data_IF_690082438998
#
_entry.id   IF_690082438998
#
_cell.length_a   1.000
_cell.length_b   1.000
_cell.length_c   1.000
_cell.angle_alpha   90.00
_cell.angle_beta   90.00
_cell.angle_gamma   90.00
#
_symmetry.space_group_name_H-M   'P 1'
#
loop_
_entity.id
_entity.type
_entity.pdbx_description
1 polymer ?
#
# COMPACT_ATOMS: atom_id res chain seq x y z
N UNK A 1 19.72 -0.66 21.82
CA UNK A 1 18.37 -1.77 21.56
C UNK A 1 17.58 -0.80 21.15
N UNK A 2 17.32 -1.17 19.66
CA UNK A 2 15.95 -0.48 18.73
C UNK A 2 15.06 -0.77 19.15
N UNK A 3 13.76 -0.36 19.58
CA UNK A 3 12.41 -0.77 20.33
C UNK A 3 11.63 -0.59 18.58
N UNK A 4 12.28 -1.96 17.58
CA UNK A 4 11.18 -2.38 16.34
C UNK A 4 10.60 -3.43 17.50
N UNK A 5 9.08 -3.05 17.57
CA UNK A 5 7.88 -4.11 18.16
C UNK A 5 7.07 -3.76 18.30
N UNK A 6 6.79 -1.97 18.49
CA UNK A 6 5.18 -1.82 18.98
C UNK A 6 4.27 -1.50 17.86
N UNK A 7 5.00 -1.50 16.72
CA UNK A 7 3.56 -1.22 15.53
C UNK A 7 3.32 -2.61 14.89
N UNK A 8 3.92 -3.41 15.03
CA UNK A 8 3.51 -4.71 14.84
C UNK A 8 3.04 -5.59 15.92
N UNK A 9 3.34 -5.38 17.14
CA UNK A 9 2.25 -6.03 18.23
C UNK A 9 1.01 -5.17 18.00
N UNK A 10 0.44 -3.94 17.77
CA UNK A 10 -0.60 -3.67 17.37
C UNK A 10 -1.26 -3.99 16.53
N UNK A 11 -1.25 -4.28 15.38
CA UNK A 11 -1.16 -4.94 14.16
C UNK A 11 -2.05 -6.41 14.71
N UNK A 12 -1.20 -7.45 15.33
CA UNK A 12 -1.80 -8.60 16.02
C UNK A 12 -3.09 -8.50 16.48
N UNK A 13 -3.51 -7.47 17.25
CA UNK A 13 -4.64 -7.41 18.64
C UNK A 13 -5.80 -7.56 17.03
N UNK A 14 -5.41 -6.37 16.20
CA UNK A 14 -6.44 -6.26 15.41
C UNK A 14 -7.38 -7.37 14.71
N UNK A 15 -6.72 -8.61 14.29
CA UNK A 15 -6.75 -9.44 13.56
C UNK A 15 -7.62 -10.53 14.25
N UNK A 16 -7.59 -10.51 15.37
CA UNK A 16 -8.32 -11.76 16.24
C UNK A 16 -9.77 -11.41 16.44
N UNK A 17 -10.14 -9.79 15.97
CA UNK A 17 -11.71 -9.80 16.56
C UNK A 17 -12.60 -8.76 15.02
N UNK A 18 -12.26 -9.05 14.33
CA UNK A 18 -13.63 -9.25 13.05
C UNK A 18 -14.11 -7.80 13.09
N UNK A 19 -12.73 -6.91 12.57
CA UNK A 19 -13.33 -5.94 11.34
C UNK A 19 -12.38 -5.66 10.26
N UNK A 20 -12.32 -6.30 8.96
CA UNK A 20 -11.45 -5.78 7.77
C UNK A 20 -11.37 -4.65 7.94
N UNK A 21 -12.27 -3.85 8.07
CA UNK A 21 -12.51 -2.24 8.08
C UNK A 21 -11.15 -1.29 8.81
N UNK A 22 -11.20 -2.10 10.02
CA UNK A 22 -9.93 -1.38 11.25
C UNK A 22 -8.48 -1.50 10.47
N UNK A 23 -8.51 -2.72 10.03
CA UNK A 23 -7.62 -3.28 9.28
C UNK A 23 -7.02 -2.81 8.14
N UNK A 24 -8.20 -2.29 7.12
CA UNK A 24 -7.98 -1.80 6.15
C UNK A 24 -7.29 -0.33 6.30
N UNK A 25 -7.99 0.21 7.22
CA UNK A 25 -7.78 1.39 7.35
C UNK A 25 -5.91 1.76 8.32
N UNK A 26 -5.55 0.60 8.82
CA UNK A 26 -4.47 0.65 9.62
C UNK A 26 -3.33 0.14 8.20
N UNK A 27 -3.48 -0.03 8.02
CA UNK A 27 -2.80 -0.40 6.46
C UNK A 27 -2.67 0.99 5.81
N UNK A 28 -3.58 1.49 5.12
CA UNK A 28 -3.74 2.79 4.69
C UNK A 28 -3.04 3.80 5.24
N UNK A 29 -3.37 4.35 6.62
CA UNK A 29 -2.85 5.04 7.29
C UNK A 29 -0.92 5.03 7.57
N UNK A 30 -0.43 3.97 7.87
CA UNK A 30 0.72 3.21 7.27
C UNK A 30 1.35 3.75 6.23
N UNK A 31 0.59 3.21 4.99
CA UNK A 31 1.04 3.92 3.76
C UNK A 31 1.29 5.16 3.53
N UNK A 32 0.19 5.70 3.77
CA UNK A 32 -0.04 7.16 3.42
C UNK A 32 1.23 8.19 4.38
N UNK A 33 1.06 7.70 5.72
CA UNK A 33 2.30 8.09 6.31
C UNK A 33 3.77 8.03 5.86
N UNK A 34 3.96 6.91 5.33
CA UNK A 34 5.32 6.70 4.66
C UNK A 34 5.31 7.09 3.16
N UNK A 35 4.69 7.69 2.81
CA UNK A 35 4.34 8.17 1.22
C UNK A 35 4.37 9.39 1.25
N UNK A 36 4.29 10.47 2.96
CA UNK A 36 4.80 11.41 3.24
C UNK A 36 5.97 11.60 3.33
N UNK A 37 6.52 11.27 4.60
CA UNK A 37 7.96 10.87 4.51
C UNK A 37 8.61 10.81 2.97
N UNK A 38 8.63 9.62 2.47
CA UNK A 38 8.82 10.16 0.91
C UNK A 38 9.01 10.96 0.49
N UNK A 39 7.65 12.01 -0.14
CA UNK A 39 7.29 13.22 -0.55
C UNK A 39 8.51 14.07 -0.01
N UNK A 40 8.42 14.33 1.50
CA UNK A 40 9.12 15.16 2.08
C UNK A 40 10.78 15.13 1.78
N UNK A 41 11.24 14.04 2.07
CA UNK A 41 12.31 13.65 1.86
C UNK A 41 13.21 13.86 0.72
N UNK A 42 12.48 13.49 -0.82
CA UNK A 42 12.62 13.57 -1.80
C UNK A 42 12.41 14.81 -2.34
N UNK A 43 11.52 15.25 -1.83
CA UNK A 43 10.81 17.03 -2.18
C UNK A 43 10.01 16.57 -3.43
N UNK A 44 9.15 15.87 -3.27
CA UNK A 44 8.18 15.34 -4.74
C UNK A 44 6.86 15.82 -4.04
N UNK A 45 6.45 16.76 -5.21
CA UNK A 45 4.75 17.53 -4.82
C UNK A 45 3.57 17.08 -5.62
N UNK A 46 3.94 16.01 -5.99
CA UNK A 46 2.52 15.73 -6.80
C UNK A 46 2.36 13.71 -6.18
N UNK A 47 2.80 13.54 -4.62
CA UNK A 47 2.55 12.46 -4.35
C UNK A 47 1.30 12.11 -4.34
N UNK A 48 0.22 10.69 -4.96
CA UNK A 48 -0.72 10.80 -4.21
C UNK A 48 -1.19 9.54 -3.03
N UNK A 49 -2.44 10.20 -2.45
CA UNK A 49 -2.68 9.40 -1.51
C UNK A 49 -3.25 8.53 -2.05
N UNK A 50 -2.88 7.09 -1.47
CA UNK A 50 -2.99 6.54 -1.88
C UNK A 50 -4.83 5.74 -1.24
N UNK A 51 -5.98 5.13 -1.76
CA UNK A 51 -7.12 4.65 -1.61
C UNK A 51 -6.76 2.59 -0.98
N UNK A 52 -7.62 2.40 -0.53
CA UNK A 52 -7.84 0.78 -0.06
C UNK A 52 -8.21 0.03 -1.60
N UNK A 53 -8.04 -0.62 -1.91
CA UNK A 53 -8.04 -1.84 -2.99
C UNK A 53 -8.64 -2.81 -2.64
N UNK A 54 -9.85 -3.15 -2.57
CA UNK A 54 -10.67 -4.58 -2.41
C UNK A 54 -10.32 -5.31 -3.52
N UNK A 55 -10.37 -4.94 -4.86
CA UNK A 55 -9.27 -5.98 -6.06
C UNK A 55 -7.88 -6.19 -5.81
N UNK A 56 -6.95 -5.15 -5.10
CA UNK A 56 -5.60 -5.25 -4.57
C UNK A 56 -5.63 -6.68 -3.78
N UNK A 57 -6.53 -5.97 -2.38
CA UNK A 57 -6.33 -7.76 -1.17
C UNK A 57 -7.18 -8.84 -1.88
N UNK A 58 -8.01 -8.81 -2.93
CA UNK A 58 -8.87 -10.09 -3.42
C UNK A 58 -7.19 -10.74 -4.07
N UNK A 59 -6.66 -10.23 -4.90
CA UNK A 59 -5.25 -10.23 -5.91
C UNK A 59 -4.38 -11.19 -4.41
N UNK A 60 -3.88 -10.45 -3.36
CA UNK A 60 -3.26 -11.29 -2.48
C UNK A 60 -3.54 -12.16 -1.78
N UNK A 61 -5.20 -12.42 -1.47
CA UNK A 61 -5.84 -13.82 -1.04
C UNK A 61 -5.78 -14.90 -1.73
N UNK A 62 -6.33 -14.43 -3.16
CA UNK A 62 -5.43 -15.80 -4.58
C UNK A 62 -4.44 -16.17 -4.13
N UNK A 63 -3.16 -15.46 -4.55
CA UNK A 63 -1.96 -15.57 -3.90
C UNK A 63 -1.55 -16.11 -2.95
N UNK A 64 -1.89 -15.81 -1.64
CA UNK A 64 -2.36 -16.54 -0.79
C UNK A 64 -2.51 -17.97 -0.95
N UNK A 65 -3.77 -18.25 -1.12
CA UNK A 65 -4.40 -19.83 -1.63
C UNK A 65 -3.55 -20.72 -2.62
N UNK A 66 -2.82 -19.89 -3.74
CA UNK A 66 -1.88 -20.67 -4.88
C UNK A 66 -0.83 -20.93 -4.10
N UNK A 67 -0.29 -20.50 -2.65
CA UNK A 67 0.71 -20.99 -2.14
C UNK A 67 0.68 -21.50 -0.86
N UNK A 68 -0.68 -22.18 -0.45
CA UNK A 68 -1.18 -22.12 1.41
C UNK A 68 -0.20 -23.85 1.46
N UNK A 69 0.56 -24.12 0.46
CA UNK A 69 1.57 -25.68 0.63
C UNK A 69 2.59 -24.94 1.18
N UNK A 70 2.73 -24.07 0.53
CA UNK A 70 4.21 -23.12 0.65
C UNK A 70 5.20 -22.98 1.72
N UNK A 71 4.17 -22.47 2.66
CA UNK A 71 4.49 -21.55 4.04
C UNK A 71 5.94 -20.14 3.36
N UNK A 72 5.35 -19.50 2.67
CA UNK A 72 6.07 -18.46 2.01
C UNK A 72 7.39 -17.92 3.30
N UNK A 73 8.10 -17.99 3.24
CA UNK A 73 9.61 -17.59 4.02
C UNK A 73 10.12 -16.57 3.19
N UNK A 74 9.75 -15.92 2.56
CA UNK A 74 11.00 -15.18 1.33
C UNK A 74 9.87 -14.38 0.51
N UNK A 75 10.62 -13.31 0.39
CA UNK A 75 10.41 -11.90 -0.86
C UNK A 75 9.89 -12.07 -1.65
N UNK A 76 8.56 -12.78 -2.31
CA UNK A 76 8.22 -12.85 -3.30
C UNK A 76 7.29 -11.88 -3.95
N UNK A 77 8.13 -11.61 -5.17
CA UNK A 77 7.13 -10.12 -6.03
C UNK A 77 6.43 -11.30 -7.41
N UNK A 78 4.68 -10.96 -7.04
CA UNK A 78 4.04 -10.92 -8.49
C UNK A 78 3.98 -9.39 -9.02
N UNK A 79 3.95 -9.35 -10.41
CA UNK A 79 3.91 -8.42 -11.37
C UNK A 79 2.54 -8.65 -12.08
N UNK A 80 1.52 -8.44 -11.66
CA UNK A 80 0.14 -8.45 -12.16
C UNK A 80 0.03 -7.72 -13.34
N UNK A 81 0.06 -7.61 -15.06
CA UNK A 81 -0.38 -6.65 -15.93
C UNK A 81 -2.03 -6.21 -15.84
N UNK A 82 -2.48 -5.24 -15.47
CA UNK A 82 -4.34 -5.51 -15.62
C UNK A 82 -4.19 -5.17 -17.11
N UNK A 83 -5.14 -6.63 -17.69
CA UNK A 83 -5.29 -6.31 -18.92
C UNK A 83 -6.06 -5.65 -19.84
N UNK A 84 -6.91 -4.53 -19.09
CA UNK A 84 -7.72 -3.43 -19.54
C UNK A 84 -6.81 -2.43 -19.09
N UNK A 85 -5.77 -2.10 -18.62
CA UNK A 85 -5.04 -1.08 -18.60
C UNK A 85 -3.59 -1.44 -18.77
N UNK A 86 -3.09 -1.34 -19.26
CA UNK A 86 -1.29 -1.90 -19.80
C UNK A 86 -0.47 -0.70 -18.93
N UNK A 87 -0.67 0.50 -18.43
CA UNK A 87 -0.37 1.48 -17.50
C UNK A 87 -0.36 1.25 -16.14
N UNK A 88 -0.97 0.69 -15.20
CA UNK A 88 -1.12 0.00 -14.40
C UNK A 88 -0.78 -1.42 -13.69
N UNK A 89 0.56 -1.46 -12.98
CA UNK A 89 1.09 -2.61 -12.94
C UNK A 89 0.54 -2.63 -11.56
N UNK A 90 -0.01 -4.02 -10.88
CA UNK A 90 -0.08 -4.55 -9.57
C UNK A 90 1.02 -5.41 -9.13
N UNK A 91 1.51 -4.52 -8.09
CA UNK A 91 2.83 -5.14 -7.52
C UNK A 91 2.70 -6.05 -6.21
N UNK A 92 2.72 -7.17 -6.08
CA UNK A 92 2.09 -8.02 -4.91
C UNK A 92 4.04 -8.12 -4.07
N UNK A 93 4.08 -8.01 -2.76
CA UNK A 93 5.34 -8.15 -2.19
C UNK A 93 4.72 -8.51 -1.13
N UNK A 94 5.72 -9.85 -0.60
CA UNK A 94 5.53 -10.65 0.39
C UNK A 94 6.27 -10.53 1.58
N UNK A 95 6.11 -10.64 2.86
CA UNK A 95 7.13 -10.39 3.87
C UNK A 95 8.45 -9.23 3.56
N UNK A 96 7.72 -7.94 3.51
CA UNK A 96 8.22 -6.56 2.88
C UNK A 96 9.20 -6.13 4.00
N UNK A 97 10.46 -6.37 4.07
CA UNK A 97 11.28 -5.85 5.02
C UNK A 97 11.40 -4.08 4.98
N UNK A 98 10.93 -3.29 3.58
CA UNK A 98 10.95 -2.24 3.36
C UNK A 98 9.46 -1.66 2.79
N UNK A 99 8.66 -1.23 3.35
CA UNK A 99 7.32 -1.29 2.95
C UNK A 99 7.44 0.11 1.82
N UNK A 100 7.98 1.47 2.77
CA UNK A 100 8.60 2.19 1.39
C UNK A 100 9.02 2.23 0.26
N UNK A 101 9.66 1.42 -0.17
CA UNK A 101 10.67 1.08 -1.27
C UNK A 101 9.36 0.72 -2.31
N UNK A 102 7.87 -0.07 -1.78
CA UNK A 102 7.03 -0.27 -2.38
C UNK A 102 5.58 0.36 -2.50
N UNK A 103 5.41 1.65 -1.87
CA UNK A 103 4.14 2.27 -1.90
C UNK A 103 5.05 4.11 -2.44
N UNK A 104 6.65 4.11 -2.56
CA UNK A 104 7.03 5.39 -3.10
C UNK A 104 6.84 5.90 -4.51
N UNK A 105 5.62 5.00 -5.06
CA UNK A 105 5.65 5.68 -6.75
C UNK A 105 4.61 6.80 -6.69
N UNK A 106 4.76 7.60 -6.92
CA UNK A 106 3.90 8.90 -6.84
C UNK A 106 2.77 8.99 -7.63
N UNK A 107 2.34 7.91 -8.81
CA UNK A 107 1.65 7.96 -9.90
C UNK A 107 0.33 6.74 -9.08
N UNK A 108 1.36 6.38 -8.06
CA UNK A 108 -0.09 4.99 -7.56
C UNK A 108 -1.26 5.34 -6.86
N UNK A 109 -2.44 4.68 -6.87
CA UNK A 109 -3.47 5.38 -6.53
C UNK A 109 -4.14 4.35 -5.31
N UNK A 110 -3.77 2.89 -5.12
CA UNK A 110 -4.75 2.23 -4.71
C UNK A 110 -3.61 1.22 -4.08
N UNK A 111 -3.68 0.88 -2.71
CA UNK A 111 -3.14 -0.19 -2.06
C UNK A 111 -3.97 -0.66 -1.33
N UNK A 112 -3.34 -1.93 -0.68
CA UNK A 112 -4.24 -3.31 -0.13
C UNK A 112 -2.90 -3.90 0.70
N UNK A 113 -3.11 -4.15 1.56
CA UNK A 113 -2.57 -5.04 3.11
C UNK A 113 -3.29 -6.57 3.05
N UNK A 114 -2.38 -7.54 3.29
CA UNK A 114 -2.97 -9.07 4.06
C UNK A 114 -2.81 -9.26 4.85
N UNK A 115 -3.12 -10.39 5.87
CA UNK A 115 -1.87 -10.90 6.78
C UNK A 115 -2.55 -12.55 6.40
N UNK A 116 -1.00 -13.28 6.62
CA UNK A 116 -1.28 -14.75 6.84
C UNK A 116 -0.80 -15.51 7.60
N UNK A 117 -1.29 -15.91 8.68
CA UNK A 117 -0.49 -17.34 9.55
C UNK A 117 -0.12 -18.92 8.80
N UNK A 118 0.81 -19.08 8.73
CA UNK A 118 1.34 -20.49 8.10
C UNK A 118 1.13 -21.54 9.25
N UNK A 119 -0.05 -22.54 9.13
CA UNK A 119 -0.79 -23.52 10.20
C UNK A 119 0.49 -24.16 10.36
N UNK A 120 1.44 -24.53 9.55
CA UNK A 120 2.08 -25.84 9.68
C UNK A 120 3.39 -25.12 10.49
N UNK A 121 4.31 -24.56 9.75
CA UNK A 121 4.85 -23.80 10.40
C UNK A 121 4.73 -22.44 11.57
N UNK A 122 3.74 -21.84 11.61
CA UNK A 122 3.66 -20.65 12.42
C UNK A 122 4.11 -19.38 11.93
N UNK A 123 4.56 -19.45 10.60
CA UNK A 123 5.36 -18.47 9.84
C UNK A 123 3.89 -17.39 9.56
N UNK A 124 4.49 -16.36 10.07
CA UNK A 124 3.17 -14.88 9.58
C UNK A 124 4.01 -14.25 8.76
N UNK A 125 2.92 -13.75 7.33
CA UNK A 125 3.25 -13.71 6.43
C UNK A 125 2.55 -12.02 6.30
N UNK A 126 2.97 -10.31 6.53
CA UNK A 126 2.24 -9.46 5.51
C UNK A 126 2.56 -8.95 3.95
N UNK A 127 1.44 -9.54 3.07
CA UNK A 127 1.29 -9.49 1.86
C UNK A 127 0.80 -7.52 1.63
N UNK A 128 1.61 -6.63 0.84
CA UNK A 128 1.17 -5.67 0.36
C UNK A 128 1.08 -5.69 -0.95
N UNK A 129 -0.09 -5.23 -1.59
CA UNK A 129 -0.73 -5.02 -3.35
C UNK A 129 -0.57 -3.68 -3.30
N UNK A 130 0.22 -3.15 -4.89
CA UNK A 130 0.39 -1.35 -4.76
C UNK A 130 0.33 -1.50 -6.57
N UNK A 131 -1.10 -0.37 -6.82
CA UNK A 131 -0.37 -0.23 -8.15
C UNK A 131 0.42 0.88 -8.50
N UNK A 132 0.61 0.73 -10.04
CA UNK A 132 2.43 1.34 -9.96
C UNK A 132 2.06 2.20 -11.43
N UNK A 133 2.02 3.07 -11.51
CA UNK A 133 1.84 4.17 -12.73
C UNK A 133 3.19 4.42 -13.15
N UNK A 134 3.76 3.87 -14.31
CA UNK A 134 4.93 4.65 -14.58
C UNK A 134 5.08 5.57 -15.28
N UNK A 135 3.41 6.11 -15.79
CA UNK A 135 3.34 7.50 -16.48
C UNK A 135 3.44 8.95 -15.95
N UNK A 136 3.43 8.43 -14.42
CA UNK A 136 3.44 9.47 -13.52
C UNK A 136 4.91 9.95 -13.17
N UNK A 137 5.81 11.17 -13.65
CA UNK A 137 7.30 11.28 -13.36
C UNK A 137 6.68 12.56 -11.65
N UNK A 138 7.51 12.26 -10.99
CA UNK A 138 7.78 12.77 -9.20
C UNK A 138 7.58 14.40 -10.13
N UNK A 139 7.34 15.20 -9.47
CA UNK A 139 7.47 16.52 -10.10
C UNK A 139 8.14 17.17 -8.43
N UNK A 140 8.96 17.85 -8.69
CA UNK A 140 10.00 18.67 -7.99
C UNK A 140 9.33 19.73 -7.24
N UNK A 141 9.05 19.69 -5.72
CA UNK A 141 8.26 20.95 -5.04
C UNK A 141 8.19 20.41 -3.77
N UNK A 142 7.73 21.48 -2.78
CA UNK A 142 6.89 20.81 -1.44
C UNK A 142 5.93 20.19 -1.81
N UNK A 143 5.61 18.58 -0.44
CA UNK A 143 4.57 17.81 -0.82
C UNK A 143 3.13 18.61 -1.27
N UNK A 144 2.11 18.10 -1.56
CA UNK A 144 1.05 18.75 -2.09
C UNK A 144 1.02 20.28 -2.89
N UNK A 145 2.26 20.68 -3.78
CA UNK A 145 1.82 21.70 -4.11
C UNK A 145 1.71 21.92 -5.44
N UNK A 146 1.86 20.60 -6.26
CA UNK A 146 1.55 20.50 -7.59
C UNK A 146 0.70 18.79 -7.75
N UNK A 147 -0.69 19.08 -6.84
CA UNK A 147 -1.22 17.88 -7.39
C UNK A 147 -2.04 17.84 -8.61
N UNK A 148 -2.40 16.46 -8.88
CA UNK A 148 -2.79 16.08 -10.19
C UNK A 148 -4.09 17.12 -10.38
N UNK A 149 -4.74 17.55 -11.65
CA UNK A 149 -5.65 18.03 -12.32
C UNK A 149 -7.15 17.57 -11.34
N UNK A 150 -7.48 16.65 -11.21
CA UNK A 150 -8.32 15.67 -10.21
C UNK A 150 -8.03 15.69 -8.65
N UNK A 151 -7.15 16.00 -8.93
CA UNK A 151 -7.10 15.59 -6.48
C UNK A 151 -6.55 16.84 -6.15
N UNK A 152 -6.48 16.88 -4.77
CA UNK A 152 -6.37 18.04 -4.13
C UNK A 152 -5.20 17.91 -3.10
N UNK A 153 -4.53 18.87 -2.85
CA UNK A 153 -3.76 18.43 -1.00
C UNK A 153 -4.87 18.32 0.15
N UNK A 154 -4.43 16.80 0.82
CA UNK A 154 -5.37 16.91 1.78
C UNK A 154 -4.42 17.41 3.26
N UNK A 155 -5.36 16.91 4.15
CA UNK A 155 -3.94 16.99 5.45
C UNK A 155 -2.92 17.25 5.97
N UNK A 156 -2.06 16.17 5.17
CA UNK A 156 -0.94 15.61 4.94
C UNK A 156 -0.02 15.93 4.28
N UNK A 157 -0.82 16.76 2.94
CA UNK A 157 -0.31 17.20 1.90
C UNK A 157 -0.22 16.52 0.75
N UNK A 158 -0.88 15.46 0.81
CA UNK A 158 -0.85 14.38 -0.05
C UNK A 158 -2.10 14.43 -0.63
N UNK A 159 -1.88 14.01 -2.27
CA UNK A 159 -3.14 14.64 -3.42
C UNK A 159 -4.29 13.47 -2.93
N UNK A 160 -5.02 13.93 -2.44
CA UNK A 160 -6.38 12.86 -2.55
C UNK A 160 -7.28 13.66 -3.14
N UNK A 161 -7.96 12.55 -3.58
CA UNK A 161 -8.94 12.76 -5.21
C UNK A 161 -10.41 14.01 -4.41
N UNK A 162 -10.67 15.08 -5.43
CA UNK A 162 -11.57 15.49 -5.41
C UNK A 162 -12.81 15.28 -5.30
N UNK A 163 -13.54 15.39 -3.75
CA UNK A 163 -14.97 15.72 -3.77
C UNK A 163 -15.82 15.82 -4.94
N UNK A 164 -16.58 15.03 -5.33
CA UNK A 164 -17.41 15.77 -6.36
C UNK A 164 -18.60 16.58 -5.12
N UNK A 165 -18.62 17.14 -6.29
CA UNK A 165 -19.69 18.39 -5.69
C UNK A 165 -21.21 17.50 -6.14
N UNK A 166 -21.90 17.30 -4.99
CA UNK A 166 -23.08 16.58 -5.43
C UNK A 166 -24.39 18.05 -5.90
N UNK A 167 -24.71 17.95 -6.65
CA UNK A 167 -25.94 19.41 -7.10
C UNK A 167 -27.15 18.69 -6.36
#
# INVERSE_FOLDING_TARGET
MKLLGFPILLILLHVANGSDGKFRKLCLDMFNKERYEVAKEKGWANMNQLEYGERHEKLIQDTFDVYEDRCINRNVTTVLKNLQNMDNIIKIVLNPDSVKKYIGDVGSQKAACAYKKCKETGVETLAIAVDINSLVDPINGSPGSACPNNRQPDVQMLCELKKKKSN
#
